data_IF_163425561150
#
_entry.id   IF_163425561150
#
_cell.length_a   1.000
_cell.length_b   1.000
_cell.length_c   1.000
_cell.angle_alpha   90.00
_cell.angle_beta   90.00
_cell.angle_gamma   90.00
#
_symmetry.space_group_name_H-M   'P 1'
#
loop_
_entity.id
_entity.type
_entity.pdbx_description
1 polymer ?
#
# COMPACT_ATOMS: atom_id res chain seq x y z
N UNK A 1 -12.84 26.35 2.41
CA UNK A 1 -12.05 24.99 1.33
C UNK A 1 -12.73 23.42 1.11
N UNK A 2 -13.70 23.29 1.95
CA UNK A 2 -14.55 22.59 1.84
C UNK A 2 -16.07 22.70 0.86
N UNK A 3 -16.06 24.08 0.52
CA UNK A 3 -17.11 24.59 -0.51
C UNK A 3 -16.59 24.71 -1.88
N UNK A 4 -15.33 24.54 -1.80
CA UNK A 4 -14.66 24.63 -3.40
C UNK A 4 -14.27 23.41 -4.29
N UNK A 5 -14.01 22.49 -2.93
CA UNK A 5 -14.00 21.01 -3.28
C UNK A 5 -15.60 20.26 -3.68
N UNK A 6 -16.32 20.76 -2.71
CA UNK A 6 -17.79 20.68 -2.96
C UNK A 6 -18.73 20.77 -4.45
N UNK A 7 -18.19 22.02 -4.96
CA UNK A 7 -18.59 21.91 -6.54
C UNK A 7 -17.87 22.02 -7.59
N UNK A 8 -16.36 21.02 -7.42
CA UNK A 8 -15.81 20.54 -8.53
C UNK A 8 -16.25 19.23 -8.48
N UNK A 9 -16.56 18.24 -7.57
CA UNK A 9 -17.19 17.02 -7.63
C UNK A 9 -18.79 16.90 -8.20
N UNK A 10 -18.93 17.56 -9.11
CA UNK A 10 -20.33 16.90 -9.48
C UNK A 10 -20.55 15.72 -10.17
N UNK A 11 -19.86 14.49 -9.25
CA UNK A 11 -20.16 13.34 -9.51
C UNK A 11 -22.06 13.27 -8.36
N UNK A 12 -22.49 11.90 -8.53
CA UNK A 12 -23.44 11.83 -7.61
C UNK A 12 -23.11 11.51 -6.44
N UNK A 13 -23.99 11.93 -5.55
CA UNK A 13 -23.87 12.38 -3.68
C UNK A 13 -23.13 10.96 -3.54
N UNK A 14 -23.43 9.97 -3.98
CA UNK A 14 -22.91 8.42 -3.41
C UNK A 14 -21.32 8.62 -4.05
N UNK A 15 -20.79 9.32 -4.86
CA UNK A 15 -19.72 8.81 -5.41
C UNK A 15 -18.29 10.19 -4.57
N UNK A 16 -17.48 9.01 -4.12
CA UNK A 16 -16.81 9.45 -3.18
C UNK A 16 -15.20 9.88 -4.23
N UNK A 17 -14.72 9.67 -4.74
CA UNK A 17 -13.84 9.25 -5.72
C UNK A 17 -12.90 10.91 -5.72
N UNK A 18 -11.88 10.95 -5.57
CA UNK A 18 -11.03 11.76 -5.62
C UNK A 18 -10.87 12.15 -7.00
N UNK A 19 -11.00 13.21 -7.46
CA UNK A 19 -10.52 13.16 -8.74
C UNK A 19 -10.52 14.85 -9.15
N UNK A 20 -9.38 15.63 -8.81
CA UNK A 20 -9.77 16.80 -9.37
C UNK A 20 -8.13 17.52 -10.01
N UNK A 21 -8.69 18.44 -10.67
CA UNK A 21 -7.36 18.91 -11.65
C UNK A 21 -6.47 19.59 -10.36
N UNK A 22 -5.40 19.40 -11.04
CA UNK A 22 -4.33 20.39 -10.43
C UNK A 22 -4.49 21.76 -10.64
N UNK A 23 -4.82 22.26 -11.22
CA UNK A 23 -5.32 23.77 -10.86
C UNK A 23 -6.54 23.93 -9.66
N UNK A 24 -6.67 23.07 -9.36
CA UNK A 24 -7.84 23.62 -8.21
C UNK A 24 -7.13 22.83 -6.57
N UNK A 25 -5.84 21.98 -7.15
CA UNK A 25 -4.85 21.74 -6.08
C UNK A 25 -4.08 21.94 -5.77
N UNK A 26 -3.79 23.03 -6.49
CA UNK A 26 -2.33 23.81 -6.42
C UNK A 26 -2.23 24.07 -4.88
N UNK A 27 -2.96 24.30 -3.81
CA UNK A 27 -2.79 25.00 -2.63
C UNK A 27 -2.15 23.54 -1.94
N UNK A 28 -2.45 22.04 -2.31
CA UNK A 28 -2.49 20.94 -1.62
C UNK A 28 -0.76 20.52 -2.53
N UNK A 29 -0.73 20.66 -3.71
CA UNK A 29 0.55 20.63 -4.31
C UNK A 29 2.23 21.21 -3.76
N UNK A 30 1.76 22.66 -3.19
CA UNK A 30 2.46 23.53 -2.70
C UNK A 30 3.44 23.22 -1.00
N UNK A 31 2.14 21.85 -0.61
CA UNK A 31 2.58 21.39 0.20
C UNK A 31 4.13 20.39 0.15
N UNK A 32 3.78 19.88 -0.82
CA UNK A 32 5.19 18.65 -1.47
C UNK A 32 6.19 19.27 -1.61
N UNK A 33 7.31 19.11 -1.03
CA UNK A 33 8.92 19.05 -1.16
C UNK A 33 9.03 18.93 -2.52
N UNK A 34 10.42 19.78 -3.20
CA UNK A 34 11.08 19.36 -4.41
C UNK A 34 11.95 18.27 -3.78
N UNK A 35 12.62 17.43 -4.59
CA UNK A 35 13.71 16.66 -3.95
C UNK A 35 15.20 18.14 -3.91
N UNK A 36 15.36 18.65 -4.42
CA UNK A 36 16.40 19.84 -4.72
C UNK A 36 16.22 20.71 -3.12
N UNK A 37 15.50 20.81 -2.51
CA UNK A 37 14.62 21.24 -1.19
C UNK A 37 15.17 20.24 -0.14
N UNK A 38 14.96 19.24 -0.41
CA UNK A 38 14.67 17.72 0.44
C UNK A 38 16.18 17.69 0.97
N UNK A 39 16.17 17.56 2.86
CA UNK A 39 17.28 17.86 3.33
C UNK A 39 17.86 16.20 4.04
N UNK A 40 17.35 15.32 3.48
CA UNK A 40 17.51 14.16 3.32
C UNK A 40 16.89 13.15 4.67
N UNK A 41 16.13 14.28 5.79
CA UNK A 41 16.38 13.93 7.07
C UNK A 41 14.28 13.77 7.27
N UNK A 42 13.71 15.29 6.59
CA UNK A 42 12.05 15.71 7.08
C UNK A 42 11.51 14.46 6.57
N UNK A 43 10.77 14.01 7.67
CA UNK A 43 9.60 12.96 7.51
C UNK A 43 8.19 13.92 7.49
N UNK A 44 7.12 12.65 7.09
CA UNK A 44 5.74 12.81 7.34
C UNK A 44 5.77 14.04 6.06
N UNK A 45 6.15 13.86 4.67
CA UNK A 45 6.44 14.14 3.73
C UNK A 45 6.24 13.72 2.49
N UNK A 46 5.59 14.62 1.34
CA UNK A 46 5.54 14.00 0.11
C UNK A 46 6.43 14.82 -0.90
N UNK A 47 7.54 14.09 -1.32
CA UNK A 47 8.39 14.43 -2.58
C UNK A 47 7.61 14.04 -3.63
N UNK A 48 7.92 15.67 -4.66
CA UNK A 48 7.40 15.69 -5.69
C UNK A 48 8.81 15.17 -7.00
N UNK A 49 9.10 14.29 -7.06
CA UNK A 49 10.32 13.89 -7.30
C UNK A 49 10.59 12.33 -8.42
N UNK A 50 11.36 12.26 -9.46
CA UNK A 50 11.90 11.27 -9.82
C UNK A 50 12.53 10.29 -8.86
N UNK A 51 12.19 9.21 -8.20
CA UNK A 51 12.56 8.06 -7.41
C UNK A 51 14.11 8.32 -7.09
N UNK A 52 14.75 8.06 -8.12
CA UNK A 52 16.32 7.94 -8.63
C UNK A 52 16.73 8.84 -7.67
N UNK A 53 16.09 10.19 -8.28
CA UNK A 53 16.86 11.69 -7.86
C UNK A 53 16.49 11.89 -6.18
N UNK A 54 15.57 11.56 -5.62
CA UNK A 54 15.23 11.63 -4.66
C UNK A 54 15.58 10.56 -3.81
N UNK A 55 15.93 9.57 -4.05
CA UNK A 55 16.56 8.70 -3.19
C UNK A 55 18.03 8.85 -2.74
N UNK A 56 18.81 9.37 -3.75
CA UNK A 56 19.91 10.24 -3.71
C UNK A 56 20.34 11.20 -2.58
N UNK A 57 19.26 11.73 -2.00
CA UNK A 57 18.80 12.53 -0.81
C UNK A 57 18.81 11.97 0.66
N UNK A 58 18.04 11.26 0.41
CA UNK A 58 17.75 10.23 1.44
C UNK A 58 19.08 10.05 2.56
N UNK A 59 19.18 10.03 3.92
CA UNK A 59 19.99 9.43 4.75
C UNK A 59 20.07 7.93 4.57
N UNK A 60 21.30 7.36 4.87
CA UNK A 60 21.26 6.11 4.97
C UNK A 60 21.09 5.37 6.14
N UNK A 61 20.30 4.48 6.21
CA UNK A 61 20.10 3.53 7.45
C UNK A 61 18.52 4.34 8.19
N UNK A 62 17.99 5.13 7.68
CA UNK A 62 16.62 5.98 8.08
C UNK A 62 15.85 5.22 8.12
N UNK A 63 15.16 4.46 7.26
CA UNK A 63 13.51 3.47 7.29
C UNK A 63 13.74 2.17 7.98
N UNK A 64 12.57 2.02 8.76
CA UNK A 64 12.09 1.24 8.93
C UNK A 64 11.15 0.32 8.34
N UNK A 65 10.60 0.70 7.45
CA UNK A 65 9.77 -0.26 6.60
C UNK A 65 9.37 0.50 5.03
N UNK A 66 9.86 -0.25 3.97
CA UNK A 66 10.17 -0.02 2.65
C UNK A 66 8.58 -0.81 2.11
N UNK A 67 7.64 -0.29 1.65
CA UNK A 67 6.43 -0.52 0.94
C UNK A 67 6.42 -0.37 -0.54
N UNK A 68 6.56 -0.92 -1.62
CA UNK A 68 6.83 -0.85 -2.57
C UNK A 68 5.64 -1.15 -3.75
N UNK A 69 5.38 -0.31 -4.44
CA UNK A 69 4.15 -0.60 -5.88
C UNK A 69 4.82 -0.08 -7.10
N UNK A 70 6.10 -0.63 -7.65
CA UNK A 70 6.98 -0.30 -8.86
C UNK A 70 5.79 -0.47 -10.09
N UNK A 71 6.64 0.50 -11.18
CA UNK A 71 5.37 0.17 -12.56
C UNK A 71 6.01 -1.23 -12.88
N UNK A 72 4.93 -1.94 -12.68
CA UNK A 72 4.42 -3.23 -13.63
C UNK A 72 5.31 -3.19 -15.04
N UNK A 73 5.65 -4.46 -15.72
CA UNK A 73 5.96 -4.63 -17.06
C UNK A 73 4.84 -4.26 -17.96
N UNK A 74 4.08 -3.57 -18.09
CA UNK A 74 3.01 -3.39 -18.51
C UNK A 74 2.67 -2.37 -19.19
N UNK A 75 2.03 -1.93 -20.30
CA UNK A 75 1.84 -0.83 -20.76
C UNK A 75 0.97 -0.28 -20.21
N UNK A 76 0.96 1.12 -19.96
CA UNK A 76 0.08 2.12 -18.63
C UNK A 76 0.33 3.09 -18.64
N UNK A 77 -0.87 4.13 -18.90
CA UNK A 77 -0.74 5.42 -19.14
C UNK A 77 -1.37 5.60 -17.23
N UNK A 78 -0.13 6.86 -17.19
CA UNK A 78 -0.42 7.77 -15.49
C UNK A 78 -0.43 9.03 -16.14
N UNK A 79 -1.46 9.14 -16.36
CA UNK A 79 -2.18 11.06 -16.58
C UNK A 79 -0.97 11.29 -17.19
N UNK A 80 -1.24 10.59 -18.37
CA UNK A 80 -0.35 10.81 -19.76
C UNK A 80 1.00 10.97 -19.98
N UNK A 81 1.37 10.42 -18.64
CA UNK A 81 3.30 9.58 -18.36
C UNK A 81 2.93 7.96 -18.95
N UNK A 82 2.77 7.65 -20.30
CA UNK A 82 2.83 6.15 -20.78
C UNK A 82 4.35 5.42 -20.42
N UNK A 83 3.73 4.45 -19.49
CA UNK A 83 4.60 3.56 -19.16
C UNK A 83 4.52 2.41 -20.03
N UNK A 84 5.42 1.71 -20.92
CA UNK A 84 5.30 1.27 -21.87
C UNK A 84 6.26 0.05 -21.55
N UNK A 85 5.70 -1.42 -22.02
CA UNK A 85 6.48 -2.94 -22.18
C UNK A 85 7.52 -3.07 -22.46
N UNK A 86 8.44 -3.12 -21.68
CA UNK A 86 9.94 -3.79 -22.07
C UNK A 86 10.16 -4.85 -22.45
N UNK A 87 11.54 -5.19 -22.63
CA UNK A 87 11.59 -6.51 -22.53
C UNK A 87 12.16 -6.98 -21.38
N UNK A 88 12.72 -8.10 -20.63
CA UNK A 88 13.04 -8.54 -19.64
C UNK A 88 14.32 -8.27 -18.96
N UNK A 89 14.91 -7.67 -20.14
CA UNK A 89 16.48 -7.19 -19.72
C UNK A 89 16.31 -6.13 -19.36
N UNK A 90 15.72 -4.86 -19.64
CA UNK A 90 15.44 -3.46 -19.58
C UNK A 90 14.69 -3.33 -18.28
N UNK A 91 13.60 -4.25 -18.06
CA UNK A 91 12.77 -4.17 -16.78
C UNK A 91 13.80 -4.71 -15.45
N UNK A 92 14.82 -5.73 -15.57
CA UNK A 92 15.45 -6.28 -14.86
C UNK A 92 16.55 -4.87 -14.24
N UNK A 93 17.30 -4.47 -15.33
CA UNK A 93 18.04 -3.31 -15.37
C UNK A 93 17.06 -1.85 -14.49
N UNK A 94 16.10 -1.72 -14.23
CA UNK A 94 15.96 -1.06 -13.79
C UNK A 94 14.91 -1.04 -12.66
N UNK A 95 14.60 -2.35 -12.23
CA UNK A 95 14.36 -3.01 -11.02
C UNK A 95 15.63 -2.98 -9.66
N UNK A 96 17.00 -3.17 -10.85
CA UNK A 96 17.90 -3.40 -10.15
C UNK A 96 18.39 -2.21 -9.74
N UNK A 97 18.07 -0.73 -10.42
CA UNK A 97 19.10 0.26 -10.32
C UNK A 97 18.13 0.74 -9.13
N UNK A 98 16.74 0.79 -8.82
CA UNK A 98 16.15 1.17 -7.74
C UNK A 98 16.57 0.52 -6.40
N UNK A 99 16.39 -1.36 -6.27
CA UNK A 99 16.86 -1.83 -5.43
C UNK A 99 17.70 -1.28 -5.11
N UNK A 100 19.00 -1.49 -5.75
CA UNK A 100 20.42 -0.47 -5.43
C UNK A 100 20.43 0.64 -4.68
N UNK A 101 19.62 1.26 -4.46
CA UNK A 101 20.08 2.81 -4.29
C UNK A 101 19.02 3.26 -2.90
N UNK A 102 17.66 2.59 -3.11
CA UNK A 102 17.46 2.15 -1.55
C UNK A 102 17.63 1.24 -0.32
N UNK A 103 18.70 0.02 -0.54
CA UNK A 103 18.79 -0.50 0.10
C UNK A 103 19.98 0.21 1.52
N UNK A 104 20.86 1.00 0.57
CA UNK A 104 21.47 1.69 1.78
C UNK A 104 20.86 2.55 2.68
N UNK A 105 19.48 2.91 2.54
CA UNK A 105 18.51 3.92 3.02
C UNK A 105 17.50 2.58 4.11
N UNK A 106 17.72 1.77 4.14
CA UNK A 106 17.03 0.71 5.54
C UNK A 106 18.06 0.07 6.59
N UNK A 107 17.47 0.42 7.25
CA UNK A 107 17.63 0.20 8.37
C UNK A 107 18.30 -1.46 8.49
N UNK A 108 19.08 -1.94 9.45
CA UNK A 108 19.60 -3.43 9.26
C UNK A 108 18.44 -4.47 10.00
N UNK A 109 17.33 -3.91 10.75
CA UNK A 109 16.78 -4.55 10.91
C UNK A 109 15.02 -4.14 10.28
N UNK A 110 15.45 -3.42 8.99
CA UNK A 110 14.03 -3.22 8.30
C UNK A 110 13.49 -4.07 7.35
N UNK A 111 12.34 -4.05 7.20
CA UNK A 111 11.29 -4.86 6.23
C UNK A 111 11.45 -4.16 5.45
N UNK A 112 10.87 -4.96 3.92
CA UNK A 112 10.36 -4.51 2.81
C UNK A 112 8.72 -5.56 2.23
N UNK A 113 8.36 -4.96 1.18
CA UNK A 113 6.79 -5.30 1.17
C UNK A 113 7.03 -4.55 -0.57
N UNK A 114 6.76 -5.61 -1.63
CA UNK A 114 7.06 -4.84 -2.75
C UNK A 114 5.81 -5.89 -3.46
N UNK A 115 5.19 -4.98 -4.39
CA UNK A 115 4.08 -5.36 -5.39
C UNK A 115 4.85 -5.67 -6.48
N UNK A 116 3.93 -6.73 -6.83
CA UNK A 116 4.12 -7.16 -8.61
C UNK A 116 2.88 -7.60 -8.89
N UNK A 117 2.70 -7.99 -10.71
CA UNK A 117 1.50 -8.65 -11.26
C UNK A 117 2.76 -9.70 -11.46
N UNK A 118 1.89 -11.08 -11.88
CA UNK A 118 2.34 -12.31 -12.05
C UNK A 118 3.28 -12.68 -13.07
N UNK A 119 3.44 -11.05 -14.31
CA UNK A 119 4.60 -11.52 -15.12
C UNK A 119 5.95 -10.83 -14.74
N UNK A 120 5.79 -9.67 -14.15
CA UNK A 120 6.79 -8.74 -13.87
C UNK A 120 7.58 -9.35 -12.81
N UNK A 121 7.07 -10.31 -11.95
CA UNK A 121 7.35 -11.05 -10.60
C UNK A 121 8.76 -11.80 -10.83
N UNK A 122 8.44 -12.52 -12.18
CA UNK A 122 9.64 -13.22 -12.87
C UNK A 122 10.74 -12.83 -12.76
N UNK A 123 10.98 -11.12 -12.86
CA UNK A 123 12.46 -10.60 -13.09
C UNK A 123 12.60 -9.73 -11.68
N UNK A 124 11.88 -9.36 -10.74
CA UNK A 124 12.03 -8.76 -9.39
C UNK A 124 12.11 -10.03 -8.88
N UNK A 125 11.75 -10.97 -8.43
CA UNK A 125 11.93 -11.88 -6.96
C UNK A 125 13.46 -12.66 -7.18
N UNK A 126 14.58 -13.06 -8.53
CA UNK A 126 15.44 -13.01 -8.42
C UNK A 126 16.63 -11.80 -7.73
N UNK A 127 15.88 -10.48 -8.19
CA UNK A 127 16.86 -9.22 -7.46
C UNK A 127 16.66 -9.04 -6.15
N UNK A 128 15.32 -9.56 -5.63
CA UNK A 128 14.84 -9.54 -4.23
C UNK A 128 15.65 -9.99 -3.11
N UNK A 129 15.70 -11.95 -4.06
CA UNK A 129 16.09 -12.97 -3.14
C UNK A 129 17.85 -12.29 -3.10
N UNK A 130 18.62 -11.80 -4.35
CA UNK A 130 19.39 -11.58 -4.56
C UNK A 130 20.80 -10.19 -3.50
N UNK A 131 19.38 -9.64 -3.59
CA UNK A 131 19.44 -8.32 -2.44
C UNK A 131 19.35 -8.24 -0.84
N UNK A 132 18.13 -9.15 -0.39
CA UNK A 132 17.58 -9.44 0.56
C UNK A 132 17.47 -10.62 1.20
N UNK A 133 16.78 -11.00 1.96
CA UNK A 133 16.04 -12.21 2.84
C UNK A 133 14.71 -12.46 2.33
N UNK A 134 14.34 -13.15 1.61
CA UNK A 134 13.04 -13.51 0.64
C UNK A 134 12.21 -14.07 2.41
N UNK A 135 10.87 -13.68 2.67
CA UNK A 135 11.01 -14.39 3.99
C UNK A 135 9.32 -15.08 3.51
N UNK A 136 8.85 -14.18 2.80
CA UNK A 136 7.31 -14.76 2.01
C UNK A 136 6.90 -14.05 0.67
N UNK A 137 6.11 -14.82 -0.15
CA UNK A 137 5.55 -14.35 -1.43
C UNK A 137 3.98 -14.05 -0.64
N UNK A 138 3.06 -13.25 -0.97
CA UNK A 138 1.89 -13.27 -0.03
C UNK A 138 1.07 -13.41 -1.64
N UNK A 139 0.10 -13.38 -2.39
CA UNK A 139 -0.47 -13.70 -3.11
C UNK A 139 -2.08 -12.85 -2.19
N UNK A 140 -2.61 -11.52 -3.13
CA UNK A 140 -3.70 -10.66 -2.90
C UNK A 140 -4.53 -11.30 -4.07
N UNK A 141 -5.73 -11.76 -3.77
CA UNK A 141 -6.80 -11.89 -4.72
C UNK A 141 -7.80 -10.78 -4.86
N UNK A 142 -7.41 -10.09 -6.14
CA UNK A 142 -8.76 -9.10 -6.67
C UNK A 142 -9.69 -9.47 -7.16
N UNK A 143 -10.70 -8.83 -6.55
CA UNK A 143 -12.08 -9.17 -7.35
C UNK A 143 -12.05 -8.51 -8.60
N UNK A 144 -11.14 -7.77 -9.22
CA UNK A 144 -11.87 -6.95 -10.41
C UNK A 144 -10.79 -7.22 -11.79
N UNK A 145 -11.08 -7.53 -12.54
CA UNK A 145 -10.22 -7.95 -13.39
C UNK A 145 -10.61 -8.15 -14.85
N UNK A 146 -10.66 -7.54 -15.93
CA UNK A 146 -11.40 -8.12 -17.59
C UNK A 146 -11.56 -9.57 -18.02
N UNK A 147 -12.19 -10.21 -18.52
CA UNK A 147 -12.73 -11.48 -18.83
C UNK A 147 -11.54 -11.29 -19.75
N UNK A 148 -10.49 -12.57 -19.87
CA UNK A 148 -9.33 -12.93 -21.22
C UNK A 148 -10.55 -13.80 -21.96
N UNK A 149 -10.42 -13.50 -23.47
CA UNK A 149 -10.89 -14.30 -24.21
C UNK A 149 -10.21 -15.49 -24.83
N UNK A 150 -8.86 -15.65 -24.41
CA UNK A 150 -8.00 -16.79 -25.46
C UNK A 150 -7.10 -17.12 -24.15
N UNK A 151 -7.17 -16.69 -22.75
CA UNK A 151 -6.38 -16.69 -21.38
C UNK A 151 -7.11 -16.50 -20.35
N UNK A 152 -5.90 -17.08 -18.74
CA UNK A 152 -7.12 -17.16 -17.98
C UNK A 152 -7.30 -15.56 -17.53
N UNK A 153 -8.40 -15.11 -16.70
CA UNK A 153 -8.53 -13.76 -16.35
C UNK A 153 -7.28 -13.30 -15.13
N UNK A 154 -6.48 -12.64 -15.64
CA UNK A 154 -5.84 -12.08 -14.06
C UNK A 154 -6.83 -11.33 -13.33
N UNK A 155 -6.67 -12.27 -11.58
CA UNK A 155 -7.48 -11.64 -10.49
C UNK A 155 -6.24 -11.70 -9.78
N UNK A 156 -4.88 -11.62 -9.34
CA UNK A 156 -4.15 -11.41 -8.08
C UNK A 156 -3.10 -10.46 -8.75
N UNK A 157 -2.13 -10.18 -7.44
CA UNK A 157 -1.08 -9.63 -7.49
C UNK A 157 -0.19 -10.73 -6.00
N UNK A 158 0.96 -10.53 -6.78
CA UNK A 158 2.68 -11.02 -5.87
C UNK A 158 2.36 -9.58 -4.90
N UNK A 159 2.99 -10.10 -3.57
CA UNK A 159 3.35 -9.18 -2.61
C UNK A 159 5.00 -10.07 -2.01
N UNK A 160 5.94 -9.73 -2.56
CA UNK A 160 7.26 -9.93 -1.64
C UNK A 160 7.43 -9.47 -0.28
N UNK A 161 7.55 -10.47 0.80
CA UNK A 161 7.91 -9.94 2.23
C UNK A 161 9.14 -10.35 1.95
N UNK A 162 10.42 -9.44 2.54
CA UNK A 162 11.60 -9.26 2.79
C UNK A 162 12.03 -9.09 3.43
N UNK A 163 13.35 -8.78 4.15
CA UNK A 163 14.01 -8.71 5.42
C UNK A 163 15.46 -8.08 5.09
N UNK A 164 16.08 -7.25 5.31
CA UNK A 164 17.53 -6.61 5.57
C UNK A 164 18.38 -7.60 6.17
N UNK A 165 17.78 -8.08 7.29
CA UNK A 165 18.62 -9.08 7.99
C UNK A 165 17.37 -10.04 8.85
N UNK A 166 18.26 -10.95 9.53
CA UNK A 166 17.49 -11.51 10.29
C UNK A 166 17.23 -11.21 11.38
N UNK A 167 17.48 -10.24 12.31
CA UNK A 167 16.69 -9.52 13.17
C UNK A 167 15.73 -8.57 12.93
N UNK A 168 14.44 -8.69 12.67
CA UNK A 168 13.77 -7.82 12.08
C UNK A 168 12.05 -7.96 12.90
N UNK A 169 11.55 -6.77 13.01
CA UNK A 169 10.04 -7.02 13.69
C UNK A 169 9.00 -7.18 12.89
N UNK A 170 8.14 -8.41 13.46
CA UNK A 170 6.77 -8.99 12.73
C UNK A 170 6.10 -9.18 13.85
N UNK A 171 4.68 -8.50 14.21
CA UNK A 171 3.88 -8.89 15.30
C UNK A 171 2.32 -9.64 14.04
N UNK A 172 2.46 -10.66 14.18
CA UNK A 172 1.45 -11.58 13.67
C UNK A 172 0.28 -11.15 14.73
N UNK A 173 -0.04 -10.52 15.73
CA UNK A 173 -1.15 -10.65 16.63
C UNK A 173 -2.09 -9.06 15.97
N UNK A 174 -1.06 -7.90 15.74
CA UNK A 174 -1.84 -6.84 15.02
C UNK A 174 -2.63 -7.49 13.50
N UNK A 175 -2.10 -8.53 13.20
CA UNK A 175 -2.92 -8.76 12.01
C UNK A 175 -3.71 -9.85 11.91
N UNK A 176 -4.32 -10.38 13.26
CA UNK A 176 -5.54 -11.26 13.18
C UNK A 176 -6.53 -11.13 12.64
N UNK A 177 -7.50 -11.54 12.06
CA UNK A 177 -8.53 -11.69 11.64
C UNK A 177 -9.84 -11.91 12.19
N UNK A 178 -10.53 -11.66 12.23
CA UNK A 178 -11.97 -12.22 12.79
C UNK A 178 -12.78 -12.44 11.68
N UNK A 179 -13.16 -14.00 11.67
CA UNK A 179 -13.43 -14.97 11.28
C UNK A 179 -15.17 -15.46 11.17
N UNK A 180 -15.84 -15.47 10.31
CA UNK A 180 -17.10 -16.40 10.81
C UNK A 180 -16.69 -17.76 10.36
N UNK A 181 -17.15 -18.82 11.40
CA UNK A 181 -17.02 -19.75 11.86
C UNK A 181 -18.28 -20.99 10.95
N UNK A 182 -18.13 -21.50 10.03
CA UNK A 182 -19.52 -22.17 9.02
C UNK A 182 -19.58 -23.16 9.92
N UNK A 183 -18.00 -24.19 10.40
CA UNK A 183 -18.44 -25.27 11.13
C UNK A 183 -17.77 -25.41 12.33
N UNK A 184 -18.78 -24.82 13.45
CA UNK A 184 -17.72 -24.83 14.53
C UNK A 184 -17.79 -26.06 15.48
N UNK A 185 -16.33 -26.08 15.80
CA UNK A 185 -15.89 -27.42 16.49
C UNK A 185 -16.16 -27.31 17.93
N UNK A 186 -16.14 -28.10 18.74
CA UNK A 186 -16.61 -28.52 19.79
C UNK A 186 -15.55 -29.27 20.48
N UNK A 187 -15.08 -28.81 21.61
CA UNK A 187 -14.41 -29.89 22.49
C UNK A 187 -14.60 -30.32 23.67
N UNK A 188 -15.31 -31.49 24.51
CA UNK A 188 -16.21 -31.36 25.53
C UNK A 188 -17.25 -31.07 25.75
N UNK A 189 -17.87 -30.67 24.52
CA UNK A 189 -19.32 -30.19 24.75
C UNK A 189 -19.37 -28.36 24.55
N UNK A 190 -17.87 -28.00 24.97
CA UNK A 190 -17.42 -26.25 24.92
C UNK A 190 -16.84 -25.75 23.21
N UNK A 191 -17.03 -24.46 22.89
CA UNK A 191 -15.79 -24.26 21.85
C UNK A 191 -14.88 -24.32 21.99
N UNK A 192 -13.84 -24.73 20.90
CA UNK A 192 -12.38 -24.56 21.11
C UNK A 192 -11.42 -23.40 20.69
N UNK A 193 -12.26 -23.27 19.80
CA UNK A 193 -11.27 -21.88 19.04
C UNK A 193 -11.94 -20.98 18.69
N UNK A 194 -13.42 -20.58 18.81
CA UNK A 194 -14.42 -19.78 18.82
C UNK A 194 -14.89 -18.93 19.67
N UNK A 195 -15.63 -17.88 19.63
CA UNK A 195 -16.62 -17.42 20.47
C UNK A 195 -18.16 -17.34 20.04
N UNK A 196 -19.09 -17.21 20.27
CA UNK A 196 -20.60 -17.44 19.86
C UNK A 196 -21.12 -16.21 20.88
N UNK A 197 -21.17 -15.54 19.34
CA UNK A 197 -21.97 -13.93 19.49
C UNK A 197 -23.83 -13.78 18.92
N UNK A 198 -24.22 -12.57 19.33
CA UNK A 198 -25.54 -12.52 18.66
C UNK A 198 -25.81 -12.72 17.28
N UNK A 199 -24.77 -12.49 16.62
CA UNK A 199 -24.39 -12.48 15.15
C UNK A 199 -23.67 -13.33 14.39
N UNK A 200 -23.80 -14.53 15.15
CA UNK A 200 -22.72 -15.79 14.98
C UNK A 200 -21.73 -16.32 15.92
N UNK A 201 -21.05 -17.40 15.38
CA UNK A 201 -19.88 -17.93 15.74
C UNK A 201 -18.39 -17.55 15.25
N UNK A 202 -17.38 -16.81 15.89
CA UNK A 202 -16.36 -16.13 15.04
C UNK A 202 -15.06 -16.45 15.71
N UNK A 203 -14.08 -16.68 15.04
CA UNK A 203 -12.76 -16.71 15.85
C UNK A 203 -12.10 -15.74 15.05
N UNK A 204 -10.65 -15.56 15.77
CA UNK A 204 -9.39 -14.76 15.70
C UNK A 204 -8.66 -15.86 14.89
N UNK A 205 -7.95 -15.02 13.70
CA UNK A 205 -6.82 -16.36 13.35
C UNK A 205 -5.99 -15.85 12.39
N UNK A 206 -4.63 -15.96 12.51
CA UNK A 206 -3.46 -15.59 11.71
C UNK A 206 -3.66 -15.85 10.32
N UNK A 207 -3.80 -14.81 9.59
CA UNK A 207 -3.25 -14.16 8.20
C UNK A 207 -2.84 -15.30 7.41
N UNK A 208 -3.18 -15.99 6.50
CA UNK A 208 -1.98 -16.71 5.70
C UNK A 208 -1.44 -15.64 4.92
N UNK A 209 -0.75 -16.52 3.74
CA UNK A 209 -0.15 -15.50 2.37
C UNK A 209 -1.28 -15.55 1.36
N UNK A 210 -2.58 -15.85 1.34
CA UNK A 210 -3.43 -15.95 0.58
C UNK A 210 -4.28 -14.47 0.93
N UNK A 211 -4.62 -13.74 0.39
CA UNK A 211 -5.43 -12.41 0.75
C UNK A 211 -6.58 -11.81 0.07
N UNK A 212 -7.94 -13.17 0.48
CA UNK A 212 -8.71 -13.03 -0.49
C UNK A 212 -10.06 -11.96 0.09
N UNK A 213 -9.89 -10.89 0.88
CA UNK A 213 -10.42 -10.61 2.26
C UNK A 213 -10.25 -8.57 1.65
N UNK A 214 -9.27 -8.83 0.84
CA UNK A 214 -9.39 -7.31 0.93
C UNK A 214 -9.76 -6.78 -1.17
N UNK A 215 -10.53 -5.88 -1.07
CA UNK A 215 -11.26 -5.10 -2.11
C UNK A 215 -10.69 -3.95 -2.72
N UNK A 216 -10.51 -4.06 -4.08
CA UNK A 216 -9.74 -3.05 -4.60
C UNK A 216 -10.37 -1.36 -4.37
N UNK A 217 -9.97 -0.34 -4.08
CA UNK A 217 -11.27 1.29 -3.67
C UNK A 217 -12.19 1.09 -4.96
N UNK A 218 -13.16 1.38 -4.76
CA UNK A 218 -14.10 1.68 -5.66
C UNK A 218 -15.14 3.36 -5.50
N UNK A 219 -15.61 3.51 -6.40
CA UNK A 219 -16.30 5.13 -6.09
C UNK A 219 -16.92 5.65 -4.92
N UNK A 220 -18.01 4.58 -4.15
CA UNK A 220 -18.28 4.69 -2.75
C UNK A 220 -17.36 4.81 -1.58
N UNK A 221 -16.07 4.30 -1.83
CA UNK A 221 -15.34 4.48 -0.93
C UNK A 221 -14.74 5.93 -0.81
N UNK A 222 -14.74 6.24 0.84
CA UNK A 222 -13.60 7.92 1.23
C UNK A 222 -12.66 7.47 -0.18
N UNK A 223 -11.46 6.30 0.61
CA UNK A 223 -10.22 6.07 0.00
C UNK A 223 -9.89 6.31 -1.51
N UNK A 224 -11.27 6.16 -2.33
CA UNK A 224 -10.81 6.42 -3.76
C UNK A 224 -10.30 6.96 -4.62
N UNK A 225 -9.30 7.45 -5.80
CA UNK A 225 -9.33 8.40 -6.15
C UNK A 225 -9.23 8.25 -7.47
N UNK A 226 -8.91 9.23 -8.52
CA UNK A 226 -8.73 8.39 -10.03
C UNK A 226 -7.61 7.84 -10.35
N UNK A 227 -6.63 7.75 -9.42
CA UNK A 227 -5.34 7.02 -9.71
C UNK A 227 -5.52 5.47 -10.52
N UNK A 228 -5.21 4.69 -11.44
CA UNK A 228 -5.37 3.94 -12.42
C UNK A 228 -4.84 2.13 -11.48
N UNK A 229 -3.92 2.21 -10.89
CA UNK A 229 -3.85 1.49 -9.75
C UNK A 229 -3.73 1.48 -8.24
N UNK A 230 -4.68 2.59 -7.74
CA UNK A 230 -4.28 2.72 -6.45
C UNK A 230 -4.72 1.36 -5.59
N UNK A 231 -3.67 1.35 -4.23
CA UNK A 231 -3.49 0.21 -3.27
C UNK A 231 -4.63 0.65 -2.38
N UNK A 232 -5.63 -0.48 -1.97
CA UNK A 232 -6.33 -0.31 -1.06
C UNK A 232 -5.91 -0.04 0.80
N UNK A 233 -6.19 1.23 1.38
CA UNK A 233 -5.81 0.96 2.65
C UNK A 233 -5.51 -0.32 3.72
N UNK A 234 -6.47 -1.04 3.39
CA UNK A 234 -6.85 -2.11 4.57
C UNK A 234 -5.48 -3.06 4.17
N UNK A 235 -4.75 -3.00 2.68
CA UNK A 235 -3.70 -3.54 2.49
C UNK A 235 -2.47 -3.14 3.07
N UNK A 236 -2.61 -1.98 3.08
CA UNK A 236 -1.09 -1.27 3.31
C UNK A 236 -0.92 -0.96 4.65
N UNK A 237 -2.20 -1.21 5.63
CA UNK A 237 -2.47 -1.44 7.04
C UNK A 237 -1.92 -2.64 7.78
N UNK A 238 -2.09 -3.83 6.96
CA UNK A 238 -1.26 -5.19 7.22
C UNK A 238 -0.04 -5.16 7.09
N UNK A 239 -0.04 -4.15 6.08
CA UNK A 239 1.48 -4.70 6.26
C UNK A 239 2.29 -3.65 6.97
N UNK A 240 2.26 -2.80 7.53
CA UNK A 240 2.71 -1.83 8.51
C UNK A 240 2.13 -2.64 9.92
N UNK A 241 1.56 -2.62 10.21
CA UNK A 241 0.88 -3.39 11.50
C UNK A 241 1.84 -4.47 11.49
N UNK A 242 2.18 -5.32 10.60
CA UNK A 242 2.73 -6.69 11.04
C UNK A 242 4.14 -6.17 11.07
N UNK A 243 5.04 -5.16 10.73
CA UNK A 243 6.44 -5.16 9.98
C UNK A 243 6.80 -3.63 10.65
N UNK A 244 6.34 -2.90 12.10
CA UNK A 244 6.27 -1.57 12.24
C UNK A 244 5.99 -1.32 13.54
N UNK A 245 6.66 -0.24 14.16
CA UNK A 245 5.85 0.08 15.83
C UNK A 245 5.45 1.59 14.90
N UNK A 246 4.65 2.63 16.31
CA UNK A 246 4.59 3.69 16.32
C UNK A 246 5.68 4.40 16.27
N UNK A 247 6.07 5.41 15.31
CA UNK A 247 7.18 6.07 15.43
C UNK A 247 8.48 5.76 14.18
N UNK A 248 7.87 4.58 13.68
CA UNK A 248 9.16 3.87 12.36
C UNK A 248 8.68 4.82 11.40
N UNK A 249 9.47 5.20 10.20
CA UNK A 249 9.32 5.45 9.19
C UNK A 249 9.23 4.23 8.38
N UNK A 250 7.97 4.92 7.54
CA UNK A 250 7.73 4.43 6.16
C UNK A 250 8.29 4.89 5.04
N UNK A 251 8.42 4.35 3.92
CA UNK A 251 8.89 4.48 2.86
C UNK A 251 8.56 4.29 1.81
N UNK A 252 7.55 4.91 0.62
CA UNK A 252 7.20 4.58 -0.57
C UNK A 252 7.68 5.31 -1.67
N UNK A 253 8.34 4.85 -2.14
CA UNK A 253 9.26 4.95 -3.48
C UNK A 253 8.71 5.54 -5.06
N UNK A 254 7.22 4.69 -4.96
CA UNK A 254 5.89 5.38 -5.98
C UNK A 254 4.79 5.52 -5.87
N UNK A 255 4.77 6.53 -4.92
CA UNK A 255 3.75 6.55 -4.08
C UNK A 255 2.31 7.04 -4.49
N UNK A 256 2.17 6.99 -6.02
CA UNK A 256 0.92 7.47 -6.85
C UNK A 256 0.36 8.60 -6.13
N UNK A 257 -0.85 7.95 -5.40
CA UNK A 257 -1.98 9.03 -5.11
C UNK A 257 -1.88 8.71 -3.04
N UNK A 258 -0.99 8.00 -2.48
CA UNK A 258 -0.14 8.59 -1.34
C UNK A 258 -1.13 7.13 -0.42
N UNK A 259 -1.19 6.18 -0.86
CA UNK A 259 -1.89 5.80 0.19
C UNK A 259 -1.01 4.88 1.32
N UNK A 260 0.14 4.83 0.95
CA UNK A 260 1.24 4.52 2.21
C UNK A 260 1.15 5.49 3.17
N UNK A 261 1.24 6.65 2.69
CA UNK A 261 1.74 8.05 4.04
C UNK A 261 0.14 7.95 4.33
N UNK A 262 -0.53 7.85 4.03
CA UNK A 262 -2.25 8.08 4.70
C UNK A 262 -2.71 7.26 5.40
N UNK A 263 -2.17 6.21 5.24
CA UNK A 263 -2.04 4.56 6.28
C UNK A 263 -1.24 4.61 7.49
N UNK A 264 0.05 5.21 6.97
CA UNK A 264 1.46 5.67 8.00
C UNK A 264 0.70 6.45 8.99
N UNK A 265 0.30 7.52 8.45
CA UNK A 265 -0.26 8.45 9.71
C UNK A 265 -1.19 8.41 10.07
N UNK A 266 -2.27 7.55 9.97
CA UNK A 266 -4.04 6.90 10.35
C UNK A 266 -3.21 6.18 11.70
N UNK A 267 -1.90 5.31 11.16
CA UNK A 267 -1.38 4.29 12.22
C UNK A 267 -0.69 4.90 13.31
N UNK A 268 -0.10 6.65 13.46
CA UNK A 268 1.38 6.70 13.90
C UNK A 268 2.31 6.40 13.24
N UNK A 269 2.74 6.41 12.42
CA UNK A 269 3.99 6.03 12.12
C UNK A 269 4.75 7.23 11.08
N UNK A 270 5.87 7.84 10.89
CA UNK A 270 6.18 8.55 10.09
C UNK A 270 6.06 8.42 8.45
N UNK A 271 6.47 9.05 7.74
CA UNK A 271 6.23 7.97 6.17
C UNK A 271 7.32 9.67 5.55
N UNK A 272 7.35 8.91 4.39
CA UNK A 272 8.23 9.40 3.44
C UNK A 272 7.86 9.23 2.21
N UNK A 273 7.37 9.60 0.85
CA UNK A 273 6.37 9.71 0.01
C UNK A 273 7.26 9.94 -1.48
N UNK A 274 7.70 9.48 -2.36
CA UNK A 274 8.17 10.17 -3.17
C UNK A 274 7.11 9.30 -4.49
N UNK A 275 6.96 10.64 -4.86
CA UNK A 275 5.86 10.63 -6.32
C UNK A 275 6.08 11.75 -7.96
N UNK A 276 6.27 11.34 -8.94
CA UNK A 276 6.60 12.21 -9.70
C UNK A 276 5.81 13.15 -10.83
N UNK A 277 4.45 12.26 -10.63
CA UNK A 277 3.19 13.34 -11.03
C UNK A 277 2.98 14.34 -10.23
N UNK A 278 2.65 15.76 -10.44
CA UNK A 278 2.29 16.57 -9.52
C UNK A 278 0.98 16.74 -9.09
N UNK A 279 0.19 16.02 -9.68
CA UNK A 279 -1.45 15.48 -9.45
C UNK A 279 -1.64 14.49 -8.44
N UNK A 280 -1.09 13.23 -9.01
CA UNK A 280 -0.65 12.71 -7.68
C UNK A 280 -0.18 13.04 -6.48
N UNK A 281 1.02 13.85 -6.17
CA UNK A 281 1.24 14.50 -5.61
C UNK A 281 -0.02 15.25 -4.47
N UNK A 282 -0.50 15.95 -5.33
CA UNK A 282 -1.47 16.75 -4.65
C UNK A 282 -2.59 16.28 -4.10
N UNK A 283 -2.95 15.20 -4.70
CA UNK A 283 -4.22 13.79 -4.16
C UNK A 283 -3.78 13.30 -2.70
N UNK A 284 -2.45 12.90 -2.89
CA UNK A 284 -1.33 12.40 -1.94
C UNK A 284 -1.89 13.39 -0.44
N UNK A 285 -1.38 14.85 -0.34
CA UNK A 285 -1.74 15.48 0.38
C UNK A 285 -2.89 16.27 0.88
N UNK A 286 -4.26 15.91 -0.02
CA UNK A 286 -5.12 16.33 0.28
C UNK A 286 -5.82 14.58 1.20
N UNK A 287 -5.35 14.05 0.92
CA UNK A 287 -5.74 12.38 1.68
C UNK A 287 -5.18 12.21 2.87
N UNK A 288 -3.56 13.08 3.19
CA UNK A 288 -3.18 13.39 4.32
C UNK A 288 -3.89 14.11 5.52
N UNK A 289 -4.48 15.12 4.69
CA UNK A 289 -4.93 16.20 4.99
C UNK A 289 -6.37 15.42 5.96
N UNK A 290 -6.72 14.66 4.88
CA UNK A 290 -8.09 14.13 5.78
C UNK A 290 -8.17 12.96 6.93
N UNK A 291 -6.77 12.33 6.49
CA UNK A 291 -5.97 11.66 7.50
C UNK A 291 -6.29 12.11 8.93
N UNK A 292 -5.95 12.98 9.24
CA UNK A 292 -5.81 14.07 10.61
C UNK A 292 -7.62 13.99 11.02
N UNK A 293 -8.45 13.90 10.08
CA UNK A 293 -9.77 14.26 10.77
C UNK A 293 -10.19 12.83 10.83
N UNK A 294 -10.40 11.70 10.08
CA UNK A 294 -10.73 10.50 10.27
C UNK A 294 -9.46 9.26 9.50
N UNK A 295 -9.53 8.82 10.78
CA UNK A 295 -8.36 8.07 11.47
C UNK A 295 -8.93 6.01 10.93
N UNK A 296 -10.35 6.55 10.25
CA UNK A 296 -10.64 5.27 10.02
C UNK A 296 -10.06 4.22 8.48
N UNK A 297 -10.43 2.84 9.26
CA UNK A 297 -9.49 2.28 8.04
C UNK A 297 -10.33 1.08 7.62
N UNK A 298 -10.93 1.18 6.07
CA UNK A 298 -12.16 0.39 6.00
C UNK A 298 -11.56 -1.39 6.25
N UNK A 299 -12.31 -2.28 6.90
CA UNK A 299 -12.08 -3.49 7.65
C UNK A 299 -10.77 -3.79 8.24
N UNK A 300 -11.14 -2.64 9.14
CA UNK A 300 -10.20 -2.64 10.02
C UNK A 300 -10.49 -1.92 11.57
N UNK A 301 -10.82 -2.06 12.31
CA UNK A 301 -11.86 -1.57 13.39
C UNK A 301 -11.18 -2.30 15.02
N UNK A 302 -10.86 -1.74 16.22
CA UNK A 302 -11.08 -1.86 17.45
C UNK A 302 -9.09 -3.06 17.44
N UNK A 303 -8.31 -2.45 16.38
CA UNK A 303 -7.49 -3.22 16.61
C UNK A 303 -7.51 -4.93 15.67
N UNK A 304 -8.70 -4.73 15.28
CA UNK A 304 -8.92 -6.13 14.65
C UNK A 304 -9.08 -5.96 12.83
N UNK A 305 -8.68 -7.12 11.96
CA UNK A 305 -9.24 -6.74 10.45
C UNK A 305 -10.34 -7.88 11.03
N UNK A 306 -11.49 -7.47 9.99
CA UNK A 306 -12.29 -8.09 9.73
C UNK A 306 -12.37 -8.75 7.96
N UNK A 307 -12.52 -10.54 8.33
CA UNK A 307 -12.58 -11.38 6.91
C UNK A 307 -14.10 -10.49 5.79
N UNK A 308 -13.87 -11.04 4.66
CA UNK A 308 -14.83 -10.21 3.37
C UNK A 308 -16.51 -11.08 4.14
N UNK A 309 -16.80 -12.25 4.62
CA UNK A 309 -17.73 -12.90 5.00
C UNK A 309 -18.02 -12.42 6.79
N UNK A 310 -17.40 -11.20 7.04
CA UNK A 310 -17.83 -11.05 8.62
C UNK A 310 -19.14 -9.88 8.09
N UNK A 311 -20.42 -10.37 8.92
CA UNK A 311 -21.55 -9.38 8.98
C UNK A 311 -21.53 -8.59 10.31
N UNK A 312 -21.64 -7.38 9.95
CA UNK A 312 -21.58 -5.82 10.75
C UNK A 312 -23.32 -6.51 11.49
#
# INVERSE_FOLDING_TARGET
>A
MDEVVSKIIMKSKRNKTIDFPLDYAKEFFEKCQKADQYDGKAVNTVINSDCFFALDKLDNKSIDLLIVDPPYNLDKNFNGSLFKKTDGKTYTDFTRKWVELVKPKLKDTASLYVCSDWYSSIFLAPILDECFILRNRITWGREKGRGAKANWKNSMEDIFFATVGDDYYFNLDAVKQQRYVVAPYKENGKPKDWTKTDKGNYRLTCPSNFWDDITIPFWSMPENTAHPTQKPEKLIAKMILASSVEGDTVLDIFAGSGTTGVVAKKLNRNYIMIEKDPLYCAWAEYRLLNADKDKTIQGYEDGVFYARNYKK
#
